data_IF_808009665539
#
_entry.id   IF_808009665539
#
_cell.length_a   1.000
_cell.length_b   1.000
_cell.length_c   1.000
_cell.angle_alpha   90.00
_cell.angle_beta   90.00
_cell.angle_gamma   90.00
#
_symmetry.space_group_name_H-M   'P 1'
#
loop_
_entity.id
_entity.type
_entity.pdbx_description
1 polymer ?
#
# COMPACT_ATOMS: atom_id res chain seq x y z
N UNK A 1 -10.75 2.91 -35.97
CA UNK A 1 -9.44 2.13 -35.00
C UNK A 1 -9.63 2.74 -33.92
N UNK A 2 -10.48 1.60 -33.01
CA UNK A 2 -11.30 1.84 -31.74
C UNK A 2 -10.23 1.73 -30.65
N UNK A 3 -9.36 2.42 -30.18
CA UNK A 3 -8.32 2.61 -29.09
C UNK A 3 -9.09 1.94 -28.13
N UNK A 4 -9.28 1.07 -27.65
CA UNK A 4 -9.28 0.78 -25.85
C UNK A 4 -9.34 1.52 -25.16
N UNK A 5 -9.43 2.38 -24.61
CA UNK A 5 -8.99 3.43 -23.10
C UNK A 5 -9.01 2.09 -22.28
N UNK A 6 -8.18 1.52 -22.16
CA UNK A 6 -8.27 0.56 -20.62
C UNK A 6 -7.74 1.62 -19.85
N UNK A 7 -8.81 1.93 -18.40
CA UNK A 7 -8.71 2.69 -17.48
C UNK A 7 -8.09 2.11 -16.63
N UNK A 8 -6.42 2.37 -16.69
CA UNK A 8 -5.46 1.68 -15.76
C UNK A 8 -5.89 2.23 -14.09
N UNK A 9 -6.31 1.23 -13.57
CA UNK A 9 -7.26 0.95 -12.25
C UNK A 9 -5.51 0.62 -11.15
N UNK A 10 -5.21 1.56 -10.47
CA UNK A 10 -4.28 1.12 -9.42
C UNK A 10 -4.86 0.00 -8.46
N UNK A 11 -4.28 -1.04 -8.13
CA UNK A 11 -4.51 -2.44 -7.19
C UNK A 11 -4.08 -1.69 -5.84
N UNK A 12 -4.94 -1.81 -5.41
CA UNK A 12 -4.68 -1.48 -3.26
C UNK A 12 -4.08 -2.94 -2.70
N UNK A 13 -3.46 -2.67 -2.31
CA UNK A 13 -2.93 -3.93 -1.18
C UNK A 13 -2.89 -2.94 0.50
N UNK A 14 -3.48 -3.87 1.32
CA UNK A 14 -3.51 -3.43 2.75
C UNK A 14 -2.53 -4.54 3.37
N UNK A 15 -1.57 -3.74 5.07
CA UNK A 15 -0.53 -4.19 5.42
C UNK A 15 -0.80 -3.76 7.01
N UNK A 16 -0.49 -4.65 7.67
CA UNK A 16 0.13 -4.11 9.24
C UNK A 16 1.52 -4.54 9.34
N UNK A 17 1.73 -3.32 9.48
CA UNK A 17 3.24 -2.84 9.85
C UNK A 17 3.52 -2.35 11.02
N UNK A 18 4.75 -2.61 12.24
CA UNK A 18 5.08 -1.53 13.34
C UNK A 18 5.39 -0.40 12.95
N UNK A 19 4.60 0.39 14.07
CA UNK A 19 4.29 1.73 13.74
C UNK A 19 5.62 2.54 13.71
N UNK A 20 6.47 2.37 13.84
CA UNK A 20 8.62 2.41 13.93
C UNK A 20 8.99 2.51 12.63
N UNK A 21 8.06 1.50 11.70
CA UNK A 21 8.27 1.57 10.45
C UNK A 21 7.70 2.10 9.16
N UNK A 22 6.38 2.29 9.77
CA UNK A 22 5.44 3.66 8.82
C UNK A 22 6.40 4.47 7.97
N UNK A 23 7.27 5.06 9.04
CA UNK A 23 7.94 6.56 8.17
C UNK A 23 8.76 6.48 7.31
N UNK A 24 9.82 4.86 7.53
CA UNK A 24 10.85 4.16 6.96
C UNK A 24 9.97 3.35 5.70
N UNK A 25 8.88 2.53 5.58
CA UNK A 25 8.07 2.56 4.69
C UNK A 25 7.77 3.56 3.36
N UNK A 26 7.09 4.54 4.33
CA UNK A 26 6.83 5.97 3.39
C UNK A 26 7.88 6.40 2.62
N UNK A 27 9.22 6.98 3.16
CA UNK A 27 10.27 6.86 2.68
C UNK A 27 10.85 6.54 1.75
N UNK A 28 10.32 5.03 1.77
CA UNK A 28 11.20 3.86 0.66
C UNK A 28 10.42 4.19 -0.77
N UNK A 29 8.87 3.94 -0.24
CA UNK A 29 7.94 3.97 -1.83
C UNK A 29 7.88 6.05 -2.00
N UNK A 30 7.83 7.02 -1.58
CA UNK A 30 8.14 7.82 -2.12
C UNK A 30 9.00 8.41 -2.30
N UNK A 31 10.19 7.62 -2.82
CA UNK A 31 11.57 7.84 -3.59
C UNK A 31 12.01 6.90 -4.86
N UNK A 32 10.69 6.24 -4.82
CA UNK A 32 10.33 5.47 -6.01
C UNK A 32 9.33 6.14 -7.09
N UNK A 33 9.14 7.18 -7.92
CA UNK A 33 8.32 8.19 -8.83
C UNK A 33 7.50 6.75 -9.41
N UNK A 34 6.12 7.06 -9.41
CA UNK A 34 5.11 6.33 -9.83
C UNK A 34 5.34 4.70 -9.67
N UNK A 35 5.87 4.31 -8.41
CA UNK A 35 5.66 2.72 -8.19
C UNK A 35 4.57 2.40 -7.44
N UNK A 36 4.15 3.21 -6.27
CA UNK A 36 2.91 3.25 -5.50
C UNK A 36 2.86 4.56 -4.51
N UNK A 37 1.77 4.63 -4.45
CA UNK A 37 1.31 5.51 -3.36
C UNK A 37 1.12 5.34 -2.02
N UNK A 38 1.95 5.01 -0.64
CA UNK A 38 1.87 5.23 0.19
C UNK A 38 0.93 6.00 1.50
N UNK A 39 -0.55 4.94 1.88
CA UNK A 39 -0.92 5.52 2.77
C UNK A 39 -0.89 4.95 4.42
N UNK A 40 -1.36 5.53 4.94
CA UNK A 40 -1.51 5.22 6.59
C UNK A 40 -3.19 5.38 7.04
N UNK A 41 -3.35 4.30 7.00
CA UNK A 41 -5.11 4.35 7.45
C UNK A 41 -4.99 3.90 9.05
N UNK A 42 -4.61 3.29 9.62
CA UNK A 42 -4.51 3.52 11.19
C UNK A 42 -3.14 3.44 11.60
N UNK A 43 -2.24 4.60 11.91
CA UNK A 43 -1.12 4.57 12.59
C UNK A 43 -1.26 3.89 14.05
N UNK A 44 -2.54 3.24 14.78
CA UNK A 44 -2.71 2.85 16.03
C UNK A 44 -2.07 1.45 15.74
N UNK A 45 -3.11 1.15 14.84
CA UNK A 45 -3.16 -0.34 14.51
C UNK A 45 -1.83 -0.66 13.93
N UNK A 46 -1.43 0.01 13.35
CA UNK A 46 -0.75 0.28 12.36
C UNK A 46 -0.84 -0.43 11.05
N UNK A 47 -1.70 -0.06 10.28
CA UNK A 47 -2.61 -0.41 9.16
C UNK A 47 -2.05 0.26 7.67
N UNK A 48 -1.89 0.06 7.21
CA UNK A 48 -1.67 0.98 5.71
C UNK A 48 -1.81 0.34 4.55
N UNK A 49 -1.84 0.93 3.30
CA UNK A 49 -1.85 0.95 2.10
C UNK A 49 -1.29 1.14 1.16
N UNK A 50 -0.60 0.48 -0.04
CA UNK A 50 0.00 0.59 -1.27
C UNK A 50 -1.40 0.78 -2.23
N UNK A 51 -1.41 2.05 -2.98
CA UNK A 51 -1.97 1.72 -4.48
C UNK A 51 -1.22 2.26 -5.40
N UNK A 52 -1.00 0.71 -6.28
CA UNK A 52 0.74 0.00 -6.81
C UNK A 52 -0.08 0.63 -8.06
N UNK A 53 0.65 1.53 -8.58
CA UNK A 53 0.82 1.68 -9.80
C UNK A 53 0.30 0.62 -11.10
N UNK A 54 -0.68 0.72 -11.97
CA UNK A 54 -1.10 -0.32 -12.48
C UNK A 54 0.08 -0.84 -13.60
N UNK A 55 0.99 -1.93 -13.18
CA UNK A 55 1.51 -2.83 -14.58
C UNK A 55 2.85 -2.68 -13.50
N UNK A 56 3.04 -2.03 -12.05
CA UNK A 56 4.15 -2.35 -10.83
C UNK A 56 4.05 -3.40 -9.43
N UNK A 57 3.01 -4.17 -10.34
CA UNK A 57 2.60 -4.76 -9.09
C UNK A 57 3.68 -5.96 -8.60
N UNK A 58 4.63 -6.37 -9.55
CA UNK A 58 6.07 -7.04 -9.37
C UNK A 58 6.94 -6.24 -8.42
N UNK A 59 7.47 -5.07 -9.49
CA UNK A 59 8.63 -3.99 -8.36
C UNK A 59 7.85 -3.87 -7.39
N UNK A 60 6.32 -3.79 -6.57
CA UNK A 60 6.07 -3.80 -5.35
C UNK A 60 6.62 -4.91 -4.44
N UNK A 61 6.12 -5.99 -4.89
CA UNK A 61 5.91 -6.93 -4.34
C UNK A 61 7.63 -7.42 -3.90
N UNK A 62 8.08 -7.57 -5.18
CA UNK A 62 9.97 -7.36 -5.18
C UNK A 62 10.61 -6.61 -3.51
N UNK A 63 10.35 -5.01 -3.86
CA UNK A 63 10.93 -4.54 -2.58
C UNK A 63 10.19 -4.74 -1.48
N UNK A 64 8.61 -5.19 -1.00
CA UNK A 64 7.88 -5.52 -0.21
C UNK A 64 8.78 -6.71 0.28
N UNK A 65 9.30 -7.49 -0.53
CA UNK A 65 9.94 -9.49 0.03
C UNK A 65 11.05 -8.89 0.54
N UNK A 66 11.72 -8.01 0.28
CA UNK A 66 13.18 -7.79 0.59
C UNK A 66 13.17 -7.11 2.12
N UNK A 67 12.22 -5.99 1.82
CA UNK A 67 11.94 -5.38 3.54
C UNK A 67 11.58 -5.95 4.40
N UNK A 68 10.98 -7.42 4.12
CA UNK A 68 10.35 -8.10 5.36
C UNK A 68 11.35 -9.09 5.83
N UNK A 69 12.27 -9.10 5.60
CA UNK A 69 13.52 -9.59 6.14
C UNK A 69 13.66 -9.07 6.87
N UNK A 70 14.11 -7.27 7.14
CA UNK A 70 14.54 -6.27 7.96
C UNK A 70 13.35 -6.18 8.68
N UNK A 71 11.88 -5.75 8.77
CA UNK A 71 10.99 -5.09 9.19
C UNK A 71 9.92 -6.06 9.26
N UNK A 72 8.47 -5.94 10.49
CA UNK A 72 7.71 -6.82 10.74
C UNK A 72 6.97 -5.85 9.47
N UNK A 73 6.05 -6.64 8.55
CA UNK A 73 5.11 -6.45 7.61
C UNK A 73 4.59 -7.80 7.34
N UNK A 74 3.18 -7.70 7.62
CA UNK A 74 1.85 -8.58 7.45
C UNK A 74 0.90 -8.28 6.60
N UNK A 75 0.44 -9.03 5.26
CA UNK A 75 -0.55 -8.73 5.01
C UNK A 75 -2.22 -8.46 5.48
N UNK A 76 -2.80 -7.81 5.87
CA UNK A 76 -3.95 -6.90 6.59
C UNK A 76 -5.00 -7.87 5.23
N UNK A 77 -5.78 -8.66 6.36
CA UNK A 77 -7.14 -8.96 5.69
C UNK A 77 -8.19 -8.50 5.73
N UNK A 78 -8.69 -8.14 4.18
CA UNK A 78 -9.46 -6.68 4.04
C UNK A 78 -10.95 -7.39 5.27
N UNK A 79 -11.46 -8.32 5.51
CA UNK A 79 -12.38 -8.72 6.82
C UNK A 79 -12.26 -7.58 8.29
N UNK A 80 -11.03 -7.49 8.35
CA UNK A 80 -10.42 -6.42 9.26
C UNK A 80 -10.62 -4.68 9.01
N UNK A 81 -10.66 -4.72 7.60
CA UNK A 81 -10.34 -3.03 7.44
C UNK A 81 -11.85 -2.26 6.86
N UNK A 82 -13.23 -2.95 6.65
CA UNK A 82 -14.51 -2.67 6.24
C UNK A 82 -14.73 -1.91 7.64
N UNK A 83 -14.25 -1.95 8.94
CA UNK A 83 -14.52 -1.42 10.17
C UNK A 83 -13.90 0.18 9.93
N UNK A 84 -12.47 0.38 9.19
CA UNK A 84 -12.65 1.87 9.36
C UNK A 84 -12.52 2.65 8.46
N UNK A 85 -13.49 2.05 7.35
CA UNK A 85 -13.31 3.01 6.04
C UNK A 85 -15.17 3.78 6.38
N UNK A 86 -15.39 4.00 8.09
CA UNK A 86 -16.71 4.60 8.08
C UNK A 86 -16.71 5.53 9.06
N UNK A 87 -15.25 6.90 8.71
CA UNK A 87 -15.13 8.04 9.69
C UNK A 87 -14.29 9.00 9.05
N UNK A 88 -14.42 9.57 7.56
CA UNK A 88 -13.84 10.38 6.43
C UNK A 88 -15.47 10.97 5.87
N UNK A 89 -16.45 10.96 6.16
CA UNK A 89 -17.50 12.17 5.66
C UNK A 89 -17.41 13.47 6.49
N UNK A 90 -16.52 14.52 6.42
CA UNK A 90 -17.14 15.63 6.59
C UNK A 90 -16.36 16.37 5.77
#
# INVERSE_FOLDING_TARGET
>A
MSTNHLSAQSTRRYYRADRREISFLRFIFEAYDGLAVFETLDPQAGIICFHIAPGCEDDVEMVLKDLKNDIMLEPAISSKISCLKTQREF
#
